data_IF_606846082173
#
_entry.id   IF_606846082173
#
_cell.length_a   1.000
_cell.length_b   1.000
_cell.length_c   1.000
_cell.angle_alpha   90.00
_cell.angle_beta   90.00
_cell.angle_gamma   90.00
#
_symmetry.space_group_name_H-M   'P 1'
#
loop_
_entity.id
_entity.type
_entity.pdbx_description
1 polymer ?
#
# COMPACT_ATOMS: atom_id res chain seq x y z
N UNK A 1 32.33 9.82 -35.46
CA UNK A 1 31.60 10.77 -35.11
C UNK A 1 29.72 10.13 -35.08
N UNK A 2 29.98 8.94 -34.30
CA UNK A 2 28.46 7.52 -34.56
C UNK A 2 28.08 7.38 -33.32
N UNK A 3 28.87 8.30 -31.93
CA UNK A 3 27.99 7.19 -31.02
C UNK A 3 27.30 8.19 -30.13
N UNK A 4 26.21 9.26 -30.66
CA UNK A 4 25.37 10.22 -30.11
C UNK A 4 23.84 10.15 -30.62
N UNK A 5 23.86 9.48 -31.82
CA UNK A 5 22.59 8.73 -31.83
C UNK A 5 22.09 7.64 -31.65
N UNK A 6 22.90 6.69 -31.35
CA UNK A 6 22.67 5.34 -30.33
C UNK A 6 22.11 4.99 -29.26
N UNK A 7 22.87 6.59 -28.27
CA UNK A 7 22.77 6.14 -26.59
C UNK A 7 20.90 6.67 -26.51
N UNK A 8 20.53 7.42 -27.20
CA UNK A 8 18.65 8.00 -27.21
C UNK A 8 18.02 6.98 -27.18
N UNK A 9 17.86 6.01 -28.41
CA UNK A 9 17.48 5.19 -28.32
C UNK A 9 17.01 3.76 -27.57
N UNK A 10 18.48 3.70 -26.93
CA UNK A 10 18.62 2.86 -25.70
C UNK A 10 18.02 3.01 -24.70
N UNK A 11 17.98 4.54 -24.10
CA UNK A 11 17.63 4.79 -22.94
C UNK A 11 15.97 5.10 -23.05
N UNK A 12 15.36 5.14 -24.12
CA UNK A 12 13.69 5.33 -24.37
C UNK A 12 13.15 3.86 -24.18
N UNK A 13 14.23 2.81 -24.86
CA UNK A 13 13.59 1.72 -25.02
C UNK A 13 13.89 0.72 -23.44
N UNK A 14 14.45 1.81 -22.45
CA UNK A 14 14.62 1.02 -21.09
C UNK A 14 14.22 1.93 -19.93
N UNK A 15 13.16 3.24 -20.18
CA UNK A 15 12.69 3.80 -19.41
C UNK A 15 11.98 3.00 -18.38
N UNK A 16 10.84 2.06 -18.96
CA UNK A 16 9.74 1.54 -17.83
C UNK A 16 10.30 0.67 -17.29
N UNK A 17 12.03 -0.10 -17.38
CA UNK A 17 12.72 -1.13 -16.46
C UNK A 17 13.50 -0.14 -15.59
N UNK A 18 13.57 1.09 -15.65
CA UNK A 18 13.64 1.93 -15.15
C UNK A 18 13.43 2.79 -13.63
N UNK A 19 12.19 2.78 -14.02
CA UNK A 19 10.48 2.88 -13.20
C UNK A 19 10.13 1.75 -12.84
N UNK A 20 10.40 0.26 -13.18
CA UNK A 20 10.45 -0.51 -12.57
C UNK A 20 11.21 -0.69 -11.51
N UNK A 21 12.91 -0.55 -12.24
CA UNK A 21 13.58 -1.10 -10.19
C UNK A 21 13.04 -0.18 -9.40
N UNK A 22 12.82 1.35 -9.66
CA UNK A 22 12.48 2.63 -8.67
C UNK A 22 11.49 1.95 -8.06
N UNK A 23 10.62 1.68 -8.74
CA UNK A 23 8.96 1.32 -8.05
C UNK A 23 9.45 0.01 -7.04
N UNK A 24 10.17 -0.78 -7.28
CA UNK A 24 10.50 -2.13 -6.84
C UNK A 24 11.43 -1.81 -5.37
N UNK A 25 12.23 -1.02 -5.20
CA UNK A 25 13.14 -0.12 -3.93
C UNK A 25 12.53 0.33 -3.12
N UNK A 26 11.61 1.27 -3.79
CA UNK A 26 10.85 2.23 -3.32
C UNK A 26 9.55 1.58 -2.15
N UNK A 27 10.21 2.48 -1.02
CA UNK A 27 9.51 1.60 0.34
C UNK A 27 7.47 2.22 0.36
N UNK A 28 7.35 3.32 -0.04
CA UNK A 28 5.69 3.95 -0.41
C UNK A 28 5.86 4.04 -2.02
N UNK A 29 4.43 4.60 -2.28
CA UNK A 29 3.68 4.68 -3.62
C UNK A 29 4.41 6.23 -3.98
N UNK A 30 5.05 6.38 -4.99
CA UNK A 30 5.83 7.59 -5.83
C UNK A 30 5.30 8.02 -7.03
N UNK A 31 4.99 9.41 -6.60
CA UNK A 31 4.49 10.42 -7.77
C UNK A 31 5.26 10.33 -9.03
N UNK A 32 4.79 10.82 -9.83
CA UNK A 32 5.46 11.07 -11.59
C UNK A 32 6.97 12.39 -11.11
N UNK A 33 6.43 13.21 -10.47
CA UNK A 33 7.46 14.28 -10.50
C UNK A 33 8.56 14.06 -9.83
N UNK A 34 8.60 12.87 -8.91
CA UNK A 34 9.96 12.30 -8.26
C UNK A 34 10.40 11.24 -9.65
N UNK A 35 9.70 10.57 -10.02
CA UNK A 35 10.45 9.89 -11.02
C UNK A 35 10.75 10.40 -12.14
N UNK A 36 10.37 11.43 -12.16
CA UNK A 36 10.94 12.54 -13.53
C UNK A 36 12.16 13.49 -12.81
N UNK A 37 12.32 13.42 -11.60
CA UNK A 37 13.58 13.90 -11.22
C UNK A 37 14.32 12.65 -10.90
N UNK A 38 14.00 11.94 -10.55
CA UNK A 38 14.86 10.56 -10.32
C UNK A 38 15.95 10.27 -11.70
N UNK A 39 15.20 9.63 -12.75
CA UNK A 39 15.56 9.40 -13.92
C UNK A 39 16.12 10.70 -14.53
N UNK A 40 15.83 12.43 -14.50
CA UNK A 40 16.33 12.91 -15.09
C UNK A 40 15.96 13.05 -16.56
N UNK A 41 14.25 12.88 -16.47
CA UNK A 41 13.69 12.75 -17.75
C UNK A 41 12.06 13.77 -17.82
N UNK A 42 11.26 14.38 -18.25
CA UNK A 42 10.25 14.93 -18.81
C UNK A 42 9.27 13.88 -17.76
N UNK A 43 8.21 14.71 -16.82
CA UNK A 43 6.99 14.11 -16.77
C UNK A 43 6.26 13.14 -18.02
N UNK A 44 6.12 14.18 -19.28
CA UNK A 44 5.77 13.38 -20.33
C UNK A 44 6.23 11.52 -20.96
N UNK A 45 7.34 12.07 -20.33
CA UNK A 45 8.48 10.67 -20.54
C UNK A 45 8.20 9.62 -19.85
N UNK A 46 8.01 9.91 -18.68
CA UNK A 46 7.51 8.76 -17.34
C UNK A 46 6.47 8.46 -17.53
N UNK A 47 5.62 9.05 -17.84
CA UNK A 47 4.09 8.85 -17.98
C UNK A 47 3.69 7.57 -18.98
N UNK A 48 4.66 7.93 -20.21
CA UNK A 48 4.75 6.83 -21.28
C UNK A 48 5.18 5.95 -20.80
N UNK A 49 6.16 5.50 -19.92
CA UNK A 49 7.19 4.62 -19.60
C UNK A 49 5.63 3.82 -18.47
N UNK A 50 5.56 3.99 -17.52
CA UNK A 50 4.29 4.02 -16.80
C UNK A 50 3.10 3.13 -17.27
N UNK A 51 2.79 3.74 -18.38
CA UNK A 51 2.15 3.16 -19.62
C UNK A 51 2.18 1.83 -20.06
N UNK A 52 2.87 2.09 -20.63
CA UNK A 52 4.63 0.77 -21.21
C UNK A 52 4.47 -0.42 -20.25
N UNK A 53 5.01 0.03 -18.87
CA UNK A 53 4.91 -0.89 -17.86
C UNK A 53 3.76 -1.26 -17.37
N UNK A 54 2.75 -0.68 -17.38
CA UNK A 54 1.40 -0.91 -16.46
C UNK A 54 1.11 -2.16 -17.80
N UNK A 55 1.14 -2.01 -19.23
CA UNK A 55 0.22 -2.97 -20.40
C UNK A 55 1.24 -4.12 -20.10
N UNK A 56 2.64 -4.12 -19.39
CA UNK A 56 3.58 -5.55 -19.73
C UNK A 56 3.24 -5.99 -18.42
N UNK A 57 3.16 -5.37 -17.08
CA UNK A 57 2.26 -6.21 -16.27
C UNK A 57 1.19 -6.35 -15.80
N UNK A 58 0.17 -6.09 -16.91
CA UNK A 58 -1.17 -6.48 -16.48
C UNK A 58 -1.77 -7.65 -16.67
N UNK A 59 -1.01 -8.70 -16.91
CA UNK A 59 -1.42 -10.05 -16.71
C UNK A 59 -0.11 -10.43 -15.92
N UNK A 60 0.67 -10.14 -15.25
CA UNK A 60 2.06 -11.10 -14.43
C UNK A 60 1.19 -11.48 -12.73
N UNK A 61 2.13 -11.75 -11.96
CA UNK A 61 1.86 -12.10 -10.47
C UNK A 61 1.86 -10.46 -9.89
N UNK A 62 2.49 -9.68 -10.42
CA UNK A 62 2.93 -8.53 -9.72
C UNK A 62 2.08 -7.30 -10.69
N UNK A 63 1.12 -6.00 -10.33
CA UNK A 63 0.32 -5.06 -11.17
C UNK A 63 1.24 -3.80 -10.79
N UNK A 64 1.25 -2.81 -11.33
CA UNK A 64 1.23 -1.39 -11.50
C UNK A 64 -0.35 -0.74 -10.44
N UNK A 65 -0.18 0.00 -9.63
CA UNK A 65 -1.38 0.63 -9.04
C UNK A 65 -1.12 2.17 -9.15
N UNK A 66 -1.62 2.44 -9.78
CA UNK A 66 -2.31 4.16 -9.64
C UNK A 66 -3.13 4.36 -8.43
N UNK A 67 -2.32 5.39 -7.32
CA UNK A 67 -3.96 6.45 -6.75
C UNK A 67 -3.43 7.56 -6.82
N UNK A 68 -4.38 8.78 -7.23
CA UNK A 68 -4.23 10.34 -7.29
C UNK A 68 -2.68 10.99 -8.00
N UNK A 69 -2.00 10.02 -9.12
CA UNK A 69 -0.62 10.53 -9.32
C UNK A 69 0.27 9.23 -8.45
N UNK A 70 0.51 8.84 -7.79
CA UNK A 70 1.06 8.42 -7.05
C UNK A 70 1.18 6.69 -7.41
N UNK A 71 2.20 5.76 -8.03
CA UNK A 71 2.24 4.72 -8.47
C UNK A 71 3.03 3.91 -7.75
N UNK A 72 2.95 2.69 -7.54
CA UNK A 72 3.50 1.50 -6.49
C UNK A 72 3.32 -0.27 -7.22
N UNK A 73 4.26 -0.72 -6.98
CA UNK A 73 4.11 -2.07 -7.61
C UNK A 73 3.48 -2.89 -6.18
N UNK A 74 2.13 -3.61 -6.89
CA UNK A 74 1.65 -4.48 -6.14
C UNK A 74 1.58 -5.43 -6.56
N UNK A 75 1.11 -7.34 -5.68
CA UNK A 75 0.54 -8.18 -6.24
C UNK A 75 -0.72 -7.92 -6.85
N UNK A 76 -0.70 -9.14 -8.23
CA UNK A 76 -2.29 -9.13 -8.90
C UNK A 76 -3.28 -9.78 -7.74
N UNK A 77 -4.54 -9.14 -7.57
CA UNK A 77 -5.18 -9.62 -7.09
C UNK A 77 -5.64 -10.84 -6.80
N UNK A 78 -5.70 -11.59 -7.63
CA UNK A 78 -6.27 -12.95 -7.75
C UNK A 78 -5.19 -13.77 -6.78
N UNK A 79 -4.00 -12.99 -6.85
CA UNK A 79 -3.39 -14.54 -5.43
C UNK A 79 -3.41 -13.82 -3.86
N UNK A 80 -4.53 -13.08 -3.88
CA UNK A 80 -4.64 -12.76 -2.25
C UNK A 80 -5.21 -13.39 -1.36
N UNK A 81 -5.81 -14.76 -1.40
CA UNK A 81 -5.83 -15.64 -0.64
C UNK A 81 -4.64 -16.42 -0.09
N UNK A 82 -3.49 -16.61 -1.21
CA UNK A 82 -2.57 -17.34 -1.17
C UNK A 82 -1.43 -16.13 -0.11
N UNK A 83 -1.47 -14.74 -0.53
CA UNK A 83 -0.33 -14.04 0.44
C UNK A 83 -1.02 -13.82 1.36
N UNK A 84 -2.38 -13.49 1.98
CA UNK A 84 -2.58 -13.53 3.23
C UNK A 84 -2.44 -14.99 4.02
N UNK A 85 -2.75 -16.39 3.94
CA UNK A 85 -2.34 -16.83 4.03
C UNK A 85 -0.49 -17.28 4.43
N UNK A 86 0.10 -17.05 3.39
CA UNK A 86 1.36 -16.74 3.67
C UNK A 86 1.70 -15.75 4.72
N UNK A 87 1.03 -14.79 4.51
CA UNK A 87 1.48 -13.52 5.67
C UNK A 87 1.06 -13.72 7.03
N UNK A 88 0.12 -14.84 6.86
CA UNK A 88 -0.59 -15.39 8.49
C UNK A 88 -1.10 -14.15 8.58
N UNK A 89 -1.92 -13.62 7.64
CA UNK A 89 -3.34 -12.83 7.84
C UNK A 89 -4.30 -13.70 7.43
N UNK A 90 -4.28 -14.55 8.71
CA UNK A 90 -6.12 -15.12 8.79
C UNK A 90 -6.59 -14.06 8.87
N UNK A 91 -7.78 -14.11 8.26
CA UNK A 91 -8.87 -13.00 7.98
C UNK A 91 -8.70 -11.92 9.35
N UNK A 92 -8.06 -10.79 9.34
CA UNK A 92 -8.09 -9.98 10.48
C UNK A 92 -9.13 -9.93 10.93
N UNK A 93 -9.52 -10.51 12.12
CA UNK A 93 -11.10 -10.99 12.50
C UNK A 93 -11.97 -9.66 12.70
N UNK A 94 -13.04 -9.51 11.70
CA UNK A 94 -13.61 -8.27 11.70
C UNK A 94 -14.13 -8.47 12.87
N UNK A 95 -13.67 -6.75 13.21
CA UNK A 95 -13.93 -6.39 14.65
C UNK A 95 -15.74 -6.51 14.87
N UNK A 96 -15.98 -6.95 16.02
CA UNK A 96 -17.49 -7.29 16.03
C UNK A 96 -17.56 -5.53 16.31
N UNK A 97 -19.21 -5.00 16.13
CA UNK A 97 -19.51 -4.10 16.64
C UNK A 97 -19.33 -3.69 17.40
N UNK A 98 -19.55 -4.83 18.94
CA UNK A 98 -18.93 -4.11 20.17
C UNK A 98 -17.54 -3.95 20.56
N UNK A 99 -16.72 -4.62 19.60
CA UNK A 99 -15.12 -4.29 19.51
C UNK A 99 -14.49 -2.89 19.15
N UNK A 100 -15.66 -2.55 17.95
CA UNK A 100 -16.16 -0.94 17.44
C UNK A 100 -16.37 -0.11 18.15
N UNK A 101 -17.02 -0.29 18.96
CA UNK A 101 -17.67 0.67 20.31
C UNK A 101 -17.09 0.92 21.30
N UNK A 102 -16.56 -0.22 21.56
CA UNK A 102 -15.16 -0.16 22.69
C UNK A 102 -14.00 0.71 22.26
N UNK A 103 -13.41 0.23 20.98
CA UNK A 103 -12.53 1.17 20.66
C UNK A 103 -12.54 2.47 20.46
N UNK A 104 -13.74 2.94 20.06
CA UNK A 104 -14.33 4.64 19.86
C UNK A 104 -14.38 5.44 21.27
N UNK A 105 -14.87 4.58 22.00
CA UNK A 105 -15.20 4.61 23.34
C UNK A 105 -13.60 5.64 24.06
N UNK A 106 -12.84 4.52 23.48
CA UNK A 106 -11.21 4.83 24.51
C UNK A 106 -10.55 5.86 23.05
N UNK A 107 -10.62 5.75 21.97
CA UNK A 107 -10.19 6.75 21.21
C UNK A 107 -10.40 7.95 21.43
N UNK A 108 -11.84 8.22 21.96
CA UNK A 108 -12.51 9.69 21.90
C UNK A 108 -12.00 9.89 23.59
N UNK A 109 -12.20 9.35 24.26
CA UNK A 109 -11.86 9.49 25.78
C UNK A 109 -10.82 9.51 26.38
N UNK A 110 -9.75 8.47 25.93
CA UNK A 110 -8.23 8.43 26.40
C UNK A 110 -7.63 10.01 27.24
N UNK A 111 -7.41 9.68 28.56
CA UNK A 111 -7.18 8.17 29.31
C UNK A 111 -8.22 7.87 30.08
N UNK A 112 -8.90 6.82 30.00
CA UNK A 112 -9.92 6.71 30.44
C UNK A 112 -9.87 4.87 30.56
N UNK A 113 -10.60 4.34 32.46
CA UNK A 113 -10.60 3.54 32.86
C UNK A 113 -11.45 2.13 32.65
N UNK A 114 -11.47 1.06 32.18
CA UNK A 114 -11.98 -0.06 32.30
C UNK A 114 -13.74 -0.12 32.77
N UNK A 115 -13.56 0.75 34.01
CA UNK A 115 -15.32 0.43 35.19
C UNK A 115 -15.80 1.73 34.18
N UNK A 116 -15.27 2.71 33.57
CA UNK A 116 -15.96 4.27 33.23
C UNK A 116 -16.28 3.62 31.66
N UNK A 117 -15.54 2.74 30.50
CA UNK A 117 -16.31 1.70 29.67
C UNK A 117 -17.27 1.18 29.85
N UNK A 118 -17.02 0.59 30.79
CA UNK A 118 -18.32 -0.16 31.30
C UNK A 118 -19.66 0.50 31.44
N UNK A 119 -19.77 1.56 32.24
CA UNK A 119 -20.51 2.52 31.93
C UNK A 119 -21.05 3.38 30.76
N UNK A 120 -20.32 3.54 30.04
CA UNK A 120 -20.65 4.34 28.46
C UNK A 120 -21.53 2.97 28.13
N UNK A 121 -20.85 2.16 28.08
CA UNK A 121 -21.39 0.97 27.28
C UNK A 121 -22.67 0.43 27.63
N UNK A 122 -22.78 -0.03 28.95
CA UNK A 122 -24.06 -0.27 29.81
C UNK A 122 -23.82 -1.69 29.66
N UNK A 123 -22.91 -2.31 29.50
CA UNK A 123 -22.26 -3.56 29.53
C UNK A 123 -20.86 -4.16 29.87
N UNK A 124 -20.54 -5.19 30.65
CA UNK A 124 -19.16 -5.74 30.31
C UNK A 124 -18.25 -5.76 29.38
N UNK A 125 -16.98 -4.99 29.19
CA UNK A 125 -16.55 -5.07 27.83
C UNK A 125 -15.35 -5.86 28.23
N UNK A 126 -14.98 -6.78 28.85
CA UNK A 126 -13.94 -8.09 29.90
C UNK A 126 -13.20 -8.40 28.94
N UNK A 127 -13.97 -9.10 28.17
CA UNK A 127 -13.63 -9.69 26.73
C UNK A 127 -13.19 -9.35 25.60
N UNK A 128 -14.38 -7.92 24.87
CA UNK A 128 -13.55 -7.01 24.25
C UNK A 128 -12.50 -6.28 24.42
N UNK A 129 -12.22 -5.99 25.71
CA UNK A 129 -10.93 -5.40 25.79
C UNK A 129 -9.60 -6.16 25.52
N UNK A 130 -9.59 -7.14 26.33
CA UNK A 130 -8.90 -8.41 26.40
C UNK A 130 -8.53 -8.70 24.68
N UNK A 131 -9.51 -8.61 24.05
CA UNK A 131 -9.47 -9.05 22.41
C UNK A 131 -8.52 -8.30 21.83
N UNK A 132 -8.68 -6.85 21.82
CA UNK A 132 -8.28 -5.24 21.51
C UNK A 132 -7.09 -5.37 22.18
N UNK A 133 -6.50 -5.56 23.16
CA UNK A 133 -5.29 -5.56 23.82
C UNK A 133 -4.40 -6.90 23.23
N UNK A 134 -4.77 -7.86 22.64
CA UNK A 134 -4.51 -9.60 21.86
C UNK A 134 -3.74 -8.93 20.35
N UNK A 135 -4.58 -8.10 20.07
CA UNK A 135 -4.40 -7.32 18.74
C UNK A 135 -3.86 -6.31 19.01
N UNK A 136 -3.25 -6.16 20.15
CA UNK A 136 -2.28 -4.37 19.87
C UNK A 136 -3.24 -3.42 19.64
N UNK A 137 -4.39 -3.45 19.82
CA UNK A 137 -5.14 -1.79 19.58
C UNK A 137 -5.62 -0.98 20.08
N UNK A 138 -4.93 -1.35 21.40
CA UNK A 138 -5.23 -0.77 22.29
C UNK A 138 -3.92 -1.06 23.71
#
# INVERSE_FOLDING_TARGET
>A
MTNSLEKSDNTKQNIDKQIEAILFVAPQSVNVGQLAVALDETESVIQSGLDRLEERLQHGAIRLQEHRGYYQLTSAPEYADIIEHFLGLEATTRLSRAALETLSIIAYQEPITRPEIDLVRGVNSDGVLRSLLGKGLI
#
